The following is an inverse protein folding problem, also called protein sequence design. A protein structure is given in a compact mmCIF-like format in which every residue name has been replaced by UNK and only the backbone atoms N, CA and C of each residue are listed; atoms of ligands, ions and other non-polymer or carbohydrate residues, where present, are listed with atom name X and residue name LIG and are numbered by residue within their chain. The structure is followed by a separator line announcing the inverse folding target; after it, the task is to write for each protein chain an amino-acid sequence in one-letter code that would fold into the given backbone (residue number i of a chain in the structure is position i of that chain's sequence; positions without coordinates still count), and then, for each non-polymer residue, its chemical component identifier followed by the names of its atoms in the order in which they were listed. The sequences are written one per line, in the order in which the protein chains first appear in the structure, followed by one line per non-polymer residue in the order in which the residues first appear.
data_IF_905796219763
#
_entry.id   IF_905796219763
#
_cell.length_a   1.000
_cell.length_b   1.000
_cell.length_c   1.000
_cell.angle_alpha   90.00
_cell.angle_beta   90.00
_cell.angle_gamma   90.00
#
_symmetry.space_group_name_H-M   'P 1'
#
loop_
_entity.id
_entity.type
_entity.pdbx_description
1 polymer ?
#
# COMPACT_ATOMS: atom_id res chain seq x y z
N UNK A 1 -2.19 16.01 28.43
CA UNK A 1 -1.24 16.57 27.54
C UNK A 1 -1.72 17.17 26.66
N UNK A 2 -1.36 18.38 25.67
CA UNK A 2 -2.18 19.01 24.50
C UNK A 2 -2.06 17.33 23.09
N UNK A 3 -0.85 16.45 23.12
CA UNK A 3 -0.89 15.38 22.05
C UNK A 3 -2.51 14.37 22.80
N UNK A 4 -2.44 13.92 23.98
CA UNK A 4 -3.64 13.12 24.33
C UNK A 4 -4.72 13.83 23.64
N UNK A 5 -5.39 15.26 23.92
CA UNK A 5 -6.39 15.98 23.37
C UNK A 5 -6.37 15.84 22.32
N UNK A 6 -5.39 15.92 21.78
CA UNK A 6 -5.59 15.96 20.03
C UNK A 6 -6.01 14.43 19.55
N UNK A 7 -5.40 13.17 20.12
CA UNK A 7 -5.90 11.99 19.87
C UNK A 7 -6.66 11.98 20.54
N UNK A 8 -7.34 12.31 21.95
CA UNK A 8 -8.74 11.75 22.07
C UNK A 8 -9.54 12.59 20.81
N UNK A 9 -9.53 13.85 20.45
CA UNK A 9 -10.48 13.97 19.44
C UNK A 9 -10.41 13.54 18.24
N UNK A 10 -9.47 13.13 17.50
CA UNK A 10 -9.19 11.85 16.63
C UNK A 10 -10.02 11.16 16.73
N UNK A 11 -9.95 10.43 18.09
CA UNK A 11 -9.93 8.86 17.82
C UNK A 11 -11.95 9.39 18.31
N UNK A 12 -12.39 10.08 18.64
CA UNK A 12 -14.31 10.50 18.44
C UNK A 12 -14.85 10.55 17.51
N UNK A 13 -14.22 11.03 16.03
CA UNK A 13 -14.83 11.07 15.23
C UNK A 13 -15.32 9.87 14.88
N UNK A 14 -13.87 8.39 14.68
CA UNK A 14 -14.04 7.31 13.83
C UNK A 14 -15.43 6.65 13.95
N UNK A 15 -16.29 7.08 15.18
CA UNK A 15 -17.36 6.24 15.36
C UNK A 15 -18.77 7.47 13.98
N UNK A 16 -18.63 8.96 14.35
CA UNK A 16 -19.95 9.29 13.63
C UNK A 16 -19.28 9.25 11.84
N UNK A 17 -18.23 8.95 11.63
CA UNK A 17 -17.59 8.68 10.52
C UNK A 17 -17.83 7.50 9.52
N UNK A 18 -17.90 6.26 10.46
CA UNK A 18 -18.38 5.14 9.96
C UNK A 18 -20.00 4.94 10.28
N UNK A 19 -20.70 5.80 10.65
CA UNK A 19 -22.26 6.01 10.55
C UNK A 19 -22.29 6.79 9.34
N UNK A 20 -21.90 7.75 9.25
CA UNK A 20 -21.69 8.16 7.68
C UNK A 20 -21.52 7.72 6.31
N UNK A 21 -20.35 7.00 6.74
CA UNK A 21 -19.62 5.82 5.83
C UNK A 21 -20.92 5.03 5.29
N UNK A 22 -21.84 4.42 6.16
CA UNK A 22 -22.66 3.20 6.36
C UNK A 22 -23.90 3.88 4.74
N UNK A 23 -24.24 5.67 4.87
CA UNK A 23 -24.99 5.81 4.16
C UNK A 23 -24.85 6.36 2.89
N UNK A 24 -23.43 6.85 2.83
CA UNK A 24 -22.95 7.24 1.61
C UNK A 24 -22.28 6.16 0.89
N UNK A 25 -21.80 4.65 1.44
CA UNK A 25 -21.22 3.51 0.61
C UNK A 25 -22.54 2.42 -0.26
N UNK A 26 -22.94 2.99 -1.11
CA UNK A 26 -23.89 2.48 -2.10
C UNK A 26 -23.73 1.82 -3.06
N UNK A 27 -22.21 2.25 -3.81
CA UNK A 27 -21.84 1.61 -4.80
C UNK A 27 -21.64 0.02 -5.13
N UNK A 28 -21.28 -0.56 -6.19
CA UNK A 28 -21.80 -1.74 -6.32
C UNK A 28 -20.42 -2.54 -6.95
N UNK A 29 -18.98 -1.61 -6.63
CA UNK A 29 -17.82 -2.14 -7.76
C UNK A 29 -17.20 -3.05 -6.63
N UNK A 30 -17.17 -4.39 -6.81
CA UNK A 30 -17.08 -5.65 -5.77
C UNK A 30 -15.16 -5.59 -5.79
N UNK A 31 -14.45 -5.21 -6.56
CA UNK A 31 -12.79 -4.95 -5.33
C UNK A 31 -12.59 -3.90 -4.84
N UNK A 32 -13.66 -2.82 -5.15
CA UNK A 32 -13.17 -1.70 -4.27
C UNK A 32 -13.85 -2.02 -2.95
N UNK A 33 -14.95 -2.87 -2.63
CA UNK A 33 -15.52 -3.32 -1.52
C UNK A 33 -14.26 -4.49 -0.94
N UNK A 34 -13.96 -4.96 -1.39
CA UNK A 34 -12.88 -5.60 -1.10
C UNK A 34 -11.84 -4.84 -0.27
N UNK A 35 -11.46 -4.46 -1.26
CA UNK A 35 -9.99 -3.52 -1.29
C UNK A 35 -10.39 -2.76 0.15
N UNK A 36 -11.39 -2.01 0.12
CA UNK A 36 -11.99 -1.61 1.84
C UNK A 36 -11.76 -1.94 2.94
N UNK A 37 -12.55 -3.13 2.51
CA UNK A 37 -12.38 -4.08 4.10
C UNK A 37 -11.51 -4.61 4.27
N UNK A 38 -10.21 -4.77 3.62
CA UNK A 38 -8.71 -4.75 4.14
C UNK A 38 -8.01 -3.63 4.34
N UNK A 39 -8.13 -2.63 4.41
CA UNK A 39 -7.78 -1.42 4.25
C UNK A 39 -8.55 -0.81 6.60
N UNK A 40 -9.65 -1.18 6.52
CA UNK A 40 -10.90 -0.99 7.54
C UNK A 40 -10.22 -1.89 8.25
N UNK A 41 -9.71 -2.79 8.06
CA UNK A 41 -9.34 -4.52 8.73
C UNK A 41 -7.78 -3.95 9.51
N UNK A 42 -7.41 -3.69 8.46
CA UNK A 42 -5.29 -3.13 9.10
C UNK A 42 -5.45 -1.69 9.83
N UNK A 43 -6.66 -0.83 9.59
CA UNK A 43 -7.09 0.49 10.85
C UNK A 43 -7.37 -0.29 12.15
N UNK A 44 -7.91 -1.06 12.25
CA UNK A 44 -8.50 -2.46 12.98
C UNK A 44 -7.53 -2.42 14.24
N UNK A 45 -6.26 -3.28 13.10
CA UNK A 45 -5.12 -3.64 13.44
C UNK A 45 -4.23 -2.58 14.22
N UNK A 46 -3.71 -1.55 13.53
CA UNK A 46 -3.33 -0.36 13.84
C UNK A 46 -3.85 0.28 15.19
N UNK A 47 -5.07 0.23 15.43
CA UNK A 47 -5.62 0.52 16.80
C UNK A 47 -5.57 -0.63 18.20
N UNK A 48 -5.36 -1.62 17.41
CA UNK A 48 -5.33 -2.71 18.75
C UNK A 48 -4.08 -2.69 19.09
N UNK A 49 -2.79 -2.49 17.95
CA UNK A 49 -1.37 -2.36 18.11
C UNK A 49 -0.90 -1.25 19.14
N UNK A 50 -1.45 -0.06 19.29
CA UNK A 50 -1.58 1.28 20.15
C UNK A 50 -1.74 0.56 21.74
N UNK A 51 -2.74 -0.01 22.10
CA UNK A 51 -3.78 -0.16 23.05
C UNK A 51 -2.61 0.39 24.59
N UNK A 52 -1.69 -0.93 24.16
CA UNK A 52 -0.70 -0.67 25.80
C UNK A 52 -0.03 0.95 25.96
N UNK A 53 -0.06 1.34 24.74
CA UNK A 53 0.73 2.43 24.93
C UNK A 53 -0.69 3.76 25.24
N UNK A 54 -1.48 3.60 24.83
CA UNK A 54 -3.09 4.02 25.33
C UNK A 54 -3.32 3.86 26.87
N UNK A 55 -3.10 2.80 27.34
CA UNK A 55 -3.37 2.11 28.72
C UNK A 55 -2.11 2.89 29.83
N UNK A 56 -0.72 3.20 29.69
CA UNK A 56 0.36 3.27 30.42
C UNK A 56 -0.30 4.61 30.24
N UNK A 57 -0.82 5.37 29.70
CA UNK A 57 -1.26 7.17 29.91
C UNK A 57 -2.43 7.56 31.26
N UNK A 58 -2.71 6.56 31.75
CA UNK A 58 -3.89 6.55 32.78
C UNK A 58 -4.80 7.66 32.50
N UNK A 59 -5.06 7.95 30.83
CA UNK A 59 -5.86 8.80 30.99
C UNK A 59 -7.38 7.86 30.56
N UNK A 60 -8.33 8.28 31.27
CA UNK A 60 -9.88 7.75 31.33
C UNK A 60 -10.38 7.87 30.23
N UNK A 61 -10.74 8.88 29.80
CA UNK A 61 -11.16 9.26 28.26
C UNK A 61 -10.72 9.03 27.08
N UNK A 62 -9.39 8.85 27.26
CA UNK A 62 -8.87 8.80 26.33
C UNK A 62 -8.90 7.04 25.95
N UNK A 63 -8.53 6.65 27.18
CA UNK A 63 -8.51 5.27 27.14
C UNK A 63 -9.86 4.34 26.48
N UNK A 64 -11.22 5.77 27.03
CA UNK A 64 -12.58 4.84 26.57
C UNK A 64 -12.91 5.26 25.01
N UNK A 65 -12.55 6.18 24.50
CA UNK A 65 -12.58 6.84 23.23
C UNK A 65 -11.79 5.46 22.06
N UNK A 66 -10.98 5.34 22.82
CA UNK A 66 -9.64 4.24 22.09
C UNK A 66 -10.56 3.22 22.05
N UNK A 67 -11.28 2.08 23.19
CA UNK A 67 -12.35 1.39 22.80
C UNK A 67 -13.53 1.60 22.49
N UNK A 68 -14.18 2.74 22.31
CA UNK A 68 -14.73 3.04 21.64
C UNK A 68 -14.71 2.74 19.71
N UNK A 69 -13.77 3.21 19.07
CA UNK A 69 -12.91 3.57 18.11
C UNK A 69 -12.75 1.79 17.77
N UNK A 70 -11.98 1.19 18.45
CA UNK A 70 -12.08 -0.18 18.05
C UNK A 70 -13.19 -0.98 17.73
N UNK A 71 -13.76 -0.61 19.11
CA UNK A 71 -15.61 -1.09 18.60
C UNK A 71 -16.31 -1.06 17.49
N UNK A 72 -15.89 0.48 17.58
CA UNK A 72 -16.89 1.18 16.06
C UNK A 72 -16.17 0.61 14.59
N UNK A 73 -14.74 0.38 14.91
CA UNK A 73 -14.19 -0.37 13.54
C UNK A 73 -14.62 -1.58 13.23
N UNK A 74 -14.67 -2.35 14.36
CA UNK A 74 -14.83 -3.87 14.21
C UNK A 74 -16.60 -4.03 13.73
N UNK A 75 -17.59 -3.63 14.18
CA UNK A 75 -18.59 -3.19 13.63
C UNK A 75 -18.95 -2.61 12.35
N UNK A 76 -17.85 -1.70 12.08
CA UNK A 76 -18.10 -1.32 10.74
C UNK A 76 -17.41 -2.41 9.45
N UNK A 77 -16.42 -2.89 9.49
CA UNK A 77 -15.70 -4.57 9.00
C UNK A 77 -16.81 -5.23 8.87
N UNK A 78 -17.69 -5.72 9.86
CA UNK A 78 -18.40 -6.49 10.10
C UNK A 78 -19.75 -6.17 8.83
N UNK A 79 -19.99 -5.40 8.87
CA UNK A 79 -21.11 -4.54 8.03
C UNK A 79 -20.27 -4.42 6.22
N UNK A 80 -19.44 -4.26 5.95
CA UNK A 80 -18.96 -4.30 5.00
C UNK A 80 -18.32 -5.93 4.29
N UNK A 81 -17.96 -6.52 5.08
CA UNK A 81 -18.19 -7.98 4.55
C UNK A 81 -19.61 -8.11 3.78
N UNK A 82 -20.60 -7.68 5.14
CA UNK A 82 -21.90 -8.27 4.90
C UNK A 82 -22.36 -8.05 3.58
N UNK A 83 -22.42 -6.26 3.40
CA UNK A 83 -22.47 -5.86 2.28
C UNK A 83 -21.98 -6.28 0.76
N UNK A 84 -20.60 -6.77 0.84
CA UNK A 84 -20.12 -7.04 -0.08
C UNK A 84 -20.14 -8.21 -0.61
N UNK A 85 -20.94 -9.30 0.02
CA UNK A 85 -21.72 -10.22 -0.56
C UNK A 85 -22.40 -10.09 -1.76
N UNK A 86 -23.06 -8.79 -1.75
CA UNK A 86 -23.69 -8.64 -2.92
C UNK A 86 -23.62 -7.74 -4.02
N UNK A 87 -22.02 -7.17 -3.66
CA UNK A 87 -21.38 -6.66 -4.87
C UNK A 87 -20.81 -7.36 -5.58
N UNK A 88 -21.47 -7.22 -6.97
CA UNK A 88 -21.39 -7.96 -8.27
C UNK A 88 -20.94 -6.88 -9.43
N UNK A 89 -20.58 -6.05 -9.07
CA UNK A 89 -20.36 -4.63 -10.47
C UNK A 89 -18.83 -4.43 -10.63
N UNK A 90 -18.51 -4.06 -11.89
CA UNK A 90 -17.03 -3.88 -12.34
C UNK A 90 -16.39 -2.75 -11.18
N UNK A 91 -15.24 -2.51 -11.00
CA UNK A 91 -14.97 -1.37 -9.99
C UNK A 91 -13.92 -0.84 -11.76
N UNK A 92 -13.75 -1.48 -12.78
CA UNK A 92 -12.84 -0.26 -13.51
C UNK A 92 -13.72 1.01 -13.86
N UNK A 93 -12.95 1.66 -14.32
CA UNK A 93 -13.66 3.37 -14.82
C UNK A 93 -14.83 2.81 -16.37
N UNK A 94 -14.28 1.63 -16.97
CA UNK A 94 -14.67 1.45 -18.24
C UNK A 94 -13.48 2.46 -19.53
N UNK A 95 -13.73 1.81 -20.58
CA UNK A 95 -12.91 2.13 -21.76
C UNK A 95 -12.75 3.37 -22.25
N UNK A 96 -14.63 3.80 -21.90
CA UNK A 96 -15.03 5.15 -22.43
C UNK A 96 -14.73 6.36 -21.76
N UNK A 97 -14.64 6.29 -20.14
CA UNK A 97 -14.05 7.27 -19.46
C UNK A 97 -12.23 7.17 -19.44
N UNK A 98 -11.90 5.83 -19.22
CA UNK A 98 -10.57 5.38 -18.81
C UNK A 98 -9.72 6.82 -20.23
N UNK A 99 -10.41 6.45 -21.41
CA UNK A 99 -9.80 7.20 -22.44
C UNK A 99 -10.11 8.62 -22.30
N UNK A 100 -11.53 9.02 -21.83
CA UNK A 100 -11.50 10.74 -21.72
C UNK A 100 -10.59 10.72 -20.61
N UNK A 101 -10.12 10.44 -20.03
CA UNK A 101 -9.12 10.63 -18.65
C UNK A 101 -7.86 10.74 -18.93
N UNK A 102 -7.61 10.12 -20.10
CA UNK A 102 -6.15 9.62 -20.46
C UNK A 102 -6.17 11.41 -21.70
N UNK A 103 -6.68 11.59 -22.25
CA UNK A 103 -7.23 12.71 -23.28
C UNK A 103 -6.94 14.09 -22.36
N UNK A 104 -7.78 14.20 -21.42
CA UNK A 104 -8.66 15.73 -21.06
C UNK A 104 -7.57 15.67 -19.66
N UNK A 105 -7.32 14.65 -18.86
CA UNK A 105 -6.54 15.09 -18.23
C UNK A 105 -5.10 15.01 -17.74
N UNK A 106 -4.44 13.74 -18.27
CA UNK A 106 -3.39 13.44 -18.93
C UNK A 106 -2.87 14.10 -19.96
N UNK A 107 -3.32 14.93 -20.86
CA UNK A 107 -3.23 15.07 -22.23
C UNK A 107 -2.36 14.50 -22.86
N UNK A 108 -2.64 12.96 -23.18
CA UNK A 108 -2.19 11.89 -23.99
C UNK A 108 -2.92 11.59 -24.94
N UNK A 109 -2.90 11.22 -26.59
CA UNK A 109 -3.28 11.05 -27.61
C UNK A 109 -3.44 9.93 -28.08
N UNK A 110 -3.58 9.06 -27.15
CA UNK A 110 -3.19 7.79 -27.08
C UNK A 110 -4.82 6.71 -26.66
N UNK A 111 -5.43 5.70 -27.53
CA UNK A 111 -6.81 5.25 -26.59
C UNK A 111 -6.29 4.38 -25.90
N UNK A 112 -7.26 4.05 -25.30
CA UNK A 112 -7.56 2.76 -24.22
C UNK A 112 -6.18 1.41 -25.51
N UNK A 113 -7.26 0.87 -26.44
CA UNK A 113 -6.38 0.07 -27.70
C UNK A 113 -5.22 0.09 -27.81
N UNK A 114 -4.52 1.54 -28.18
CA UNK A 114 -3.14 2.07 -28.48
C UNK A 114 -2.37 1.55 -26.99
N UNK A 115 -2.65 1.88 -25.84
CA UNK A 115 -1.87 1.51 -24.55
C UNK A 115 -2.28 0.20 -24.40
N UNK A 116 -3.19 -0.10 -24.16
CA UNK A 116 -3.29 -2.15 -24.14
C UNK A 116 -1.93 -2.87 -25.27
N UNK A 117 -2.02 -2.09 -26.21
CA UNK A 117 -1.16 -2.79 -27.34
C UNK A 117 0.38 -2.22 -26.67
N UNK A 118 0.38 -1.31 -26.38
CA UNK A 118 1.67 -0.86 -25.89
C UNK A 118 2.37 -1.85 -24.64
N UNK A 119 1.17 -1.90 -23.67
CA UNK A 119 1.30 -2.81 -22.38
C UNK A 119 1.83 -3.82 -22.91
N UNK A 120 0.85 -4.59 -23.57
CA UNK A 120 1.08 -6.19 -24.08
C UNK A 120 2.67 -6.07 -24.59
N UNK A 121 3.48 -5.59 -25.54
CA UNK A 121 4.26 -5.22 -26.25
C UNK A 121 6.20 -5.19 -25.07
N UNK A 122 5.67 -4.29 -23.95
CA UNK A 122 6.57 -4.21 -23.11
C UNK A 122 6.25 -5.29 -21.96
N UNK A 123 5.17 -6.05 -21.62
CA UNK A 123 4.80 -7.63 -20.84
C UNK A 123 5.59 -8.58 -21.51
N UNK A 124 5.64 -8.01 -22.87
CA UNK A 124 6.30 -9.51 -23.95
C UNK A 124 7.66 -9.47 -23.34
N UNK A 125 7.83 -8.09 -23.66
CA UNK A 125 9.77 -8.09 -23.80
C UNK A 125 9.66 -8.24 -22.28
N UNK A 126 9.37 -7.50 -21.17
CA UNK A 126 10.20 -7.87 -19.90
C UNK A 126 10.06 -9.04 -19.26
N UNK A 127 8.88 -10.41 -19.85
CA UNK A 127 8.95 -11.25 -20.49
C UNK A 127 9.93 -12.30 -20.41
N UNK A 128 10.50 -11.74 -21.79
CA UNK A 128 11.71 -12.27 -22.59
C UNK A 128 13.41 -11.89 -22.04
N UNK A 129 13.24 -11.06 -21.33
CA UNK A 129 14.10 -10.47 -20.41
C UNK A 129 14.32 -10.70 -19.36
N UNK A 130 13.73 -11.58 -18.11
CA UNK A 130 13.27 -12.30 -17.44
C UNK A 130 13.87 -13.94 -17.73
N UNK A 131 13.55 -14.09 -18.38
CA UNK A 131 14.06 -15.58 -19.30
C UNK A 131 14.92 -15.71 -19.26
N UNK A 132 15.84 -14.68 -19.80
CA UNK A 132 16.83 -14.57 -20.32
C UNK A 132 18.19 -14.32 -19.38
N UNK A 133 17.57 -13.73 -18.05
CA UNK A 133 18.30 -13.20 -16.50
C UNK A 133 18.40 -14.85 -16.36
N UNK A 134 16.60 -15.47 -16.19
CA UNK A 134 16.93 -16.70 -15.14
C UNK A 134 18.09 -17.74 -15.92
N UNK A 135 17.76 -17.87 -16.94
CA UNK A 135 18.46 -18.58 -18.09
C UNK A 135 20.11 -18.11 -17.75
N UNK A 136 20.86 -17.15 -17.13
CA UNK A 136 22.13 -16.49 -17.02
C UNK A 136 22.74 -17.14 -16.11
N UNK A 137 21.26 -16.96 -15.07
CA UNK A 137 21.72 -16.99 -13.38
C UNK A 137 21.35 -18.77 -13.12
N UNK A 138 21.01 -19.44 -14.01
CA UNK A 138 21.10 -20.77 -13.81
C UNK A 138 22.59 -21.46 -12.82
N UNK A 139 22.32 -21.65 -12.00
CA UNK A 139 23.57 -22.22 -11.17
C UNK A 139 24.63 -21.22 -10.05
N UNK A 140 23.68 -20.05 -10.18
CA UNK A 140 23.85 -18.89 -9.03
C UNK A 140 23.45 -19.67 -7.76
N UNK A 141 23.53 -19.33 -6.58
CA UNK A 141 22.75 -19.52 -5.29
C UNK A 141 21.55 -18.58 -5.11
N UNK A 142 20.41 -19.18 -4.26
CA UNK A 142 19.81 -18.74 -4.09
C UNK A 142 19.52 -17.37 -3.70
N UNK A 143 19.20 -16.02 -3.31
CA UNK A 143 19.03 -14.92 -2.32
C UNK A 143 18.29 -15.33 -0.91
N UNK A 144 19.05 -15.22 -0.31
CA UNK A 144 18.81 -15.63 0.93
C UNK A 144 17.87 -14.03 1.51
N UNK A 145 16.73 -14.31 2.13
CA UNK A 145 16.34 -13.42 2.96
C UNK A 145 17.35 -12.93 4.21
N UNK A 146 17.42 -11.34 4.49
CA UNK A 146 17.78 -10.83 5.87
C UNK A 146 16.97 -11.16 6.91
N UNK A 147 17.93 -11.92 7.75
CA UNK A 147 16.90 -11.92 9.12
C UNK A 147 16.42 -10.72 9.82
N UNK A 148 17.24 -9.62 10.14
CA UNK A 148 17.10 -8.39 11.20
C UNK A 148 17.37 -6.88 10.23
N UNK A 149 17.29 -5.90 10.68
CA UNK A 149 17.68 -4.62 10.03
C UNK A 149 19.34 -4.61 10.48
N UNK A 150 20.03 -4.50 11.15
CA UNK A 150 21.36 -4.79 11.62
C UNK A 150 22.47 -5.43 10.32
N UNK A 151 21.81 -6.48 9.95
CA UNK A 151 22.26 -7.63 8.63
C UNK A 151 21.78 -6.57 7.42
N UNK A 152 20.77 -6.55 7.37
CA UNK A 152 20.59 -5.46 6.31
C UNK A 152 21.49 -4.41 6.20
N UNK A 153 21.81 -3.49 6.99
CA UNK A 153 22.48 -2.58 6.77
C UNK A 153 23.80 -2.65 6.82
N UNK A 154 24.39 -3.73 7.49
CA UNK A 154 25.67 -4.17 7.23
C UNK A 154 25.77 -4.63 5.80
N UNK A 155 24.72 -5.18 4.82
CA UNK A 155 24.65 -5.86 3.62
C UNK A 155 24.58 -4.87 2.64
N UNK A 156 23.77 -3.44 3.00
CA UNK A 156 23.73 -2.77 2.18
C UNK A 156 24.85 -1.90 2.11
N UNK A 157 25.64 -1.74 3.30
CA UNK A 157 27.33 -0.99 3.36
C UNK A 157 27.98 -1.81 2.18
N UNK A 158 28.14 -2.94 2.65
CA UNK A 158 29.16 -3.82 1.51
C UNK A 158 28.57 -4.03 -0.02
N UNK A 159 27.14 -3.50 0.03
CA UNK A 159 26.99 -3.56 -1.39
C UNK A 159 27.01 -2.15 -2.11
N UNK A 160 27.23 -1.12 -1.41
CA UNK A 160 27.70 0.08 -1.23
C UNK A 160 29.09 0.20 -2.19
N UNK A 161 29.85 -0.05 -1.05
CA UNK A 161 31.30 -0.37 -1.68
C UNK A 161 31.65 -1.19 -2.75
N UNK A 162 30.83 -2.20 -2.59
CA UNK A 162 31.80 -2.90 -4.02
C UNK A 162 31.49 -2.40 -5.10
N UNK A 163 30.03 -1.62 -4.95
CA UNK A 163 29.74 -1.11 -6.22
C UNK A 163 30.52 -0.02 -6.52
N UNK A 164 30.60 1.23 -5.50
CA UNK A 164 31.88 1.93 -5.50
C UNK A 164 32.94 1.60 -6.26
N UNK A 165 33.63 0.81 -5.75
CA UNK A 165 35.04 -0.20 -6.14
C UNK A 165 34.83 -0.58 -7.59
N UNK A 166 33.79 -1.35 -8.21
CA UNK A 166 33.43 -1.45 -9.98
C UNK A 166 33.09 -0.39 -10.14
N UNK A 167 32.93 0.84 -10.01
CA UNK A 167 32.82 1.81 -10.68
C UNK A 167 34.01 2.48 -11.16
N UNK A 168 34.72 2.68 -9.92
CA UNK A 168 36.40 2.97 -10.22
C UNK A 168 37.21 2.05 -11.10
N UNK A 169 37.39 0.82 -10.89
CA UNK A 169 37.85 0.36 -10.96
C UNK A 169 37.94 -0.49 -12.54
N UNK A 170 36.98 -0.18 -13.53
CA UNK A 170 35.83 0.49 -14.71
C UNK A 170 35.88 1.38 -15.37
N UNK A 171 36.70 2.52 -14.55
CA UNK A 171 36.53 4.06 -14.83
C UNK A 171 35.53 4.35 -15.52
N UNK A 172 34.35 3.86 -15.07
CA UNK A 172 32.92 4.32 -15.27
C UNK A 172 32.76 5.64 -14.96
N UNK A 173 33.13 5.76 -13.61
CA UNK A 173 33.04 7.56 -12.70
C UNK A 173 34.30 7.52 -12.41
N UNK A 174 34.56 8.57 -12.07
CA UNK A 174 35.77 9.11 -11.19
C UNK A 174 34.72 9.21 -9.77
N UNK A 175 35.55 8.25 -8.90
CA UNK A 175 35.03 8.40 -7.30
C UNK A 175 35.91 9.15 -6.41
N UNK A 176 35.60 10.23 -6.12
CA UNK A 176 36.22 10.96 -5.17
C UNK A 176 35.90 10.86 -3.48
N UNK A 177 36.47 10.98 -2.46
CA UNK A 177 36.87 10.97 -1.08
C UNK A 177 36.01 12.77 -0.97
N UNK A 178 35.08 12.54 -0.26
CA UNK A 178 34.25 13.72 0.27
C UNK A 178 34.32 13.39 2.03
#
# INVERSE_FOLDING_TARGET
TSEQTRLTNDLSRIKPFHIQARENLTGNAKELWIAGIRDIQMQQQNLLDITPQIETTKNTILIQTHQQAIQSTGQFVAWLQQQSMTKTGPSGLGVEQYSWYQKHVHLLSMTWEDEERLLRRELDRAWSSLKLEEQRNIGLPALVSVKNAEEYDQLAIQSADFFLKFLDEKNIVTVTDY
#
